data_IF_190506326150
#
_entry.id   IF_190506326150
#
_cell.length_a   1.000
_cell.length_b   1.000
_cell.length_c   1.000
_cell.angle_alpha   90.00
_cell.angle_beta   90.00
_cell.angle_gamma   90.00
#
_symmetry.space_group_name_H-M   'P 1'
#
loop_
_entity.id
_entity.type
_entity.pdbx_description
1 polymer ?
#
# COMPACT_ATOMS: atom_id res chain seq x y z
N UNK A 1 -14.45 -54.75 41.75
CA UNK A 1 -14.53 -55.80 40.03
C UNK A 1 -13.53 -55.50 39.12
N UNK A 2 -13.04 -56.26 39.12
CA UNK A 2 -11.36 -56.51 38.43
C UNK A 2 -12.84 -56.29 36.24
N UNK A 3 -11.80 -55.70 35.73
CA UNK A 3 -12.27 -55.76 34.45
C UNK A 3 -12.12 -56.85 33.16
N UNK A 4 -13.73 -57.36 33.17
CA UNK A 4 -13.41 -58.58 31.84
C UNK A 4 -13.17 -58.48 30.98
N UNK A 5 -11.85 -59.28 30.34
CA UNK A 5 -10.82 -59.44 29.66
C UNK A 5 -11.71 -58.72 28.34
N UNK A 6 -13.18 -59.05 27.90
CA UNK A 6 -13.31 -58.62 26.98
C UNK A 6 -13.74 -56.38 26.74
N UNK A 7 -13.56 -55.92 28.08
CA UNK A 7 -13.39 -55.02 28.35
C UNK A 7 -12.34 -53.99 28.40
N UNK A 8 -11.03 -54.99 28.51
CA UNK A 8 -9.48 -54.36 28.82
C UNK A 8 -9.45 -54.20 27.39
N UNK A 9 -9.34 -55.36 26.11
CA UNK A 9 -9.39 -55.87 24.75
C UNK A 9 -10.31 -54.19 23.36
N UNK A 10 -11.41 -54.07 24.45
CA UNK A 10 -12.35 -52.80 23.98
C UNK A 10 -11.49 -51.28 24.05
N UNK A 11 -10.67 -51.48 25.36
CA UNK A 11 -10.33 -49.90 25.74
C UNK A 11 -8.45 -50.14 24.41
N UNK A 12 -8.46 -50.95 24.73
CA UNK A 12 -6.92 -51.21 23.67
C UNK A 12 -7.33 -50.70 22.95
N UNK A 13 -8.21 -51.65 21.81
CA UNK A 13 -8.32 -51.19 20.84
C UNK A 13 -8.42 -49.48 20.14
N UNK A 14 -10.14 -49.00 21.41
CA UNK A 14 -10.31 -47.45 21.16
C UNK A 14 -9.01 -46.40 21.10
N UNK A 15 -8.11 -46.97 22.18
CA UNK A 15 -6.74 -46.61 22.32
C UNK A 15 -6.02 -46.19 21.17
N UNK A 16 -5.37 -47.32 20.38
CA UNK A 16 -4.99 -47.82 19.07
C UNK A 16 -5.75 -46.58 18.34
N UNK A 17 -6.96 -46.82 17.81
CA UNK A 17 -7.77 -46.18 16.59
C UNK A 17 -7.61 -44.50 17.31
N UNK A 18 -7.77 -44.10 18.36
CA UNK A 18 -7.49 -42.63 18.42
C UNK A 18 -6.08 -42.26 18.20
N UNK A 19 -5.54 -42.90 18.64
CA UNK A 19 -3.63 -42.82 18.27
C UNK A 19 -3.53 -42.90 16.64
N UNK A 20 -4.06 -43.62 15.94
CA UNK A 20 -3.08 -43.88 14.58
C UNK A 20 -4.32 -42.84 13.38
N UNK A 21 -5.57 -42.30 14.10
CA UNK A 21 -6.27 -41.64 13.54
C UNK A 21 -5.67 -39.95 14.07
N UNK A 22 -5.42 -40.01 14.84
CA UNK A 22 -4.59 -38.64 15.38
C UNK A 22 -3.58 -38.16 14.11
N UNK A 23 -2.37 -39.22 14.16
CA UNK A 23 -1.13 -38.93 13.76
C UNK A 23 -1.77 -39.01 12.39
N UNK A 24 -2.79 -39.72 11.30
CA UNK A 24 -2.71 -39.61 10.18
C UNK A 24 -3.38 -37.55 10.43
N UNK A 25 -4.87 -37.80 10.83
CA UNK A 25 -5.39 -36.03 10.67
C UNK A 25 -4.53 -35.46 10.87
N UNK A 26 -2.84 -35.48 11.57
CA UNK A 26 -2.26 -33.82 11.99
C UNK A 26 -1.35 -34.15 10.60
N UNK A 27 -1.22 -35.45 10.57
CA UNK A 27 -0.23 -35.08 8.82
C UNK A 27 -0.69 -34.64 7.85
N UNK A 28 -2.18 -35.07 7.86
CA UNK A 28 -2.56 -34.67 6.24
C UNK A 28 -2.74 -32.86 6.85
N UNK A 29 -3.39 -32.21 7.67
CA UNK A 29 -3.78 -31.21 8.23
C UNK A 29 -2.86 -30.77 7.93
N UNK A 30 -1.47 -31.09 8.33
CA UNK A 30 -0.14 -30.25 8.24
C UNK A 30 0.16 -29.65 6.49
N UNK A 31 0.48 -30.72 6.05
CA UNK A 31 0.29 -30.81 4.34
C UNK A 31 -0.37 -29.60 3.63
N UNK A 32 -1.41 -30.15 3.80
CA UNK A 32 -2.35 -29.41 3.30
C UNK A 32 -2.66 -27.84 3.96
N UNK A 33 -2.44 -27.22 4.93
CA UNK A 33 -1.44 -25.73 5.62
C UNK A 33 -0.85 -25.33 4.79
N UNK A 34 0.29 -26.29 4.86
CA UNK A 34 1.48 -25.44 4.70
C UNK A 34 1.50 -25.14 2.78
N UNK A 35 0.90 -26.06 2.00
CA UNK A 35 0.56 -25.72 0.93
C UNK A 35 -0.36 -24.46 0.49
N UNK A 36 -1.19 -24.80 1.22
CA UNK A 36 -2.42 -23.21 1.05
C UNK A 36 -1.39 -22.08 1.73
N UNK A 37 -0.95 -21.90 2.78
CA UNK A 37 -0.29 -21.03 3.01
C UNK A 37 0.52 -20.40 2.27
N UNK A 38 1.68 -21.42 1.50
CA UNK A 38 2.87 -20.96 0.52
C UNK A 38 2.25 -20.18 -0.51
N UNK A 39 1.15 -20.87 -1.42
CA UNK A 39 0.48 -20.14 -2.40
C UNK A 39 -0.07 -18.84 -1.88
N UNK A 40 -0.99 -18.96 -1.26
CA UNK A 40 -1.33 -17.51 -0.63
C UNK A 40 -0.82 -16.60 -0.18
N UNK A 41 0.54 -17.03 0.17
CA UNK A 41 1.45 -15.91 0.56
C UNK A 41 2.24 -15.62 -0.31
N UNK A 42 2.69 -16.38 -1.01
CA UNK A 42 3.58 -15.82 -2.60
C UNK A 42 2.80 -15.08 -3.61
N UNK A 43 1.38 -15.63 -3.70
CA UNK A 43 0.30 -14.90 -4.62
C UNK A 43 0.11 -13.36 -4.21
N UNK A 44 0.16 -12.99 -3.12
CA UNK A 44 -0.22 -11.72 -2.29
C UNK A 44 1.11 -10.96 -1.97
N UNK A 45 2.16 -11.59 -1.91
CA UNK A 45 3.52 -10.91 -1.59
C UNK A 45 3.82 -10.34 -2.85
N UNK A 46 3.46 -11.08 -4.06
CA UNK A 46 4.34 -10.74 -5.65
C UNK A 46 2.85 -9.52 -5.49
N UNK A 47 1.86 -9.98 -5.34
CA UNK A 47 0.76 -8.52 -6.07
C UNK A 47 1.06 -7.29 -5.29
N UNK A 48 1.55 -7.71 -4.00
CA UNK A 48 1.26 -5.97 -3.12
C UNK A 48 3.13 -5.49 -3.65
N UNK A 49 4.08 -6.55 -3.74
CA UNK A 49 5.38 -6.08 -4.28
C UNK A 49 5.28 -5.24 -5.39
N UNK A 50 4.64 -6.14 -6.48
CA UNK A 50 4.88 -5.17 -8.16
C UNK A 50 3.67 -3.90 -7.73
N UNK A 51 2.58 -3.87 -7.36
CA UNK A 51 2.03 -2.71 -6.62
C UNK A 51 3.04 -1.28 -5.98
N UNK A 52 3.82 -1.69 -5.31
CA UNK A 52 4.65 -0.78 -4.09
C UNK A 52 5.50 -0.42 -5.25
N UNK A 53 6.05 -1.77 -5.85
CA UNK A 53 7.45 -0.84 -7.45
C UNK A 53 6.59 0.04 -8.01
N UNK A 54 5.39 -0.50 -8.10
CA UNK A 54 4.85 0.74 -9.65
C UNK A 54 4.38 2.16 -8.82
N UNK A 55 3.94 1.89 -7.61
CA UNK A 55 3.86 3.04 -6.95
C UNK A 55 4.86 3.86 -7.10
N UNK A 56 6.08 3.54 -6.55
CA UNK A 56 7.52 3.79 -6.70
C UNK A 56 7.97 4.59 -7.32
N UNK A 57 7.83 3.97 -8.82
CA UNK A 57 8.81 4.30 -9.91
C UNK A 57 7.73 5.23 -10.94
N UNK A 58 6.34 5.19 -10.36
CA UNK A 58 4.99 6.26 -10.70
C UNK A 58 5.50 7.86 -9.98
N UNK A 59 5.66 7.82 -8.78
CA UNK A 59 6.18 8.63 -7.90
C UNK A 59 7.51 9.37 -8.24
N UNK A 60 8.45 8.80 -8.96
CA UNK A 60 9.78 9.11 -9.07
C UNK A 60 10.00 9.81 -10.55
N UNK A 61 8.79 9.17 -11.73
CA UNK A 61 8.48 9.69 -12.72
C UNK A 61 7.28 11.25 -12.57
N UNK A 62 6.99 11.14 -11.83
CA UNK A 62 5.96 12.65 -11.51
C UNK A 62 6.77 13.41 -10.25
N UNK A 63 8.08 13.30 -9.83
CA UNK A 63 8.59 14.01 -9.59
C UNK A 63 9.95 14.56 -10.55
N UNK A 64 10.22 13.49 -11.73
CA UNK A 64 11.21 13.98 -12.05
C UNK A 64 10.10 15.25 -13.81
N UNK A 65 8.92 15.03 -14.05
CA UNK A 65 8.37 15.94 -14.72
C UNK A 65 8.17 17.17 -13.86
N UNK A 66 7.63 17.13 -12.56
CA UNK A 66 7.46 18.39 -11.63
C UNK A 66 8.64 18.92 -11.51
N UNK A 67 9.89 18.32 -11.83
CA UNK A 67 11.72 18.94 -11.64
C UNK A 67 11.61 20.26 -13.08
N UNK A 68 11.86 18.94 -14.08
CA UNK A 68 11.56 19.35 -15.57
C UNK A 68 10.53 20.48 -15.96
N UNK A 69 9.46 20.83 -15.50
CA UNK A 69 8.35 21.63 -15.40
C UNK A 69 9.16 23.35 -14.69
N UNK A 70 9.43 22.53 -13.97
CA UNK A 70 9.80 23.71 -12.65
C UNK A 70 11.50 24.75 -13.41
N UNK A 71 12.12 23.63 -13.43
CA UNK A 71 13.13 24.25 -14.41
C UNK A 71 12.96 25.06 -16.21
N UNK A 72 11.68 24.61 -16.72
CA UNK A 72 11.44 25.18 -17.85
C UNK A 72 10.39 26.51 -17.62
N UNK A 73 9.75 26.18 -16.26
CA UNK A 73 9.35 27.37 -16.24
C UNK A 73 10.32 28.86 -15.97
N UNK A 74 11.34 28.34 -15.19
CA UNK A 74 12.60 29.00 -14.35
C UNK A 74 12.83 29.73 -15.74
N UNK A 75 13.38 28.84 -16.66
CA UNK A 75 13.72 28.73 -17.85
C UNK A 75 13.06 30.01 -19.42
N UNK A 76 11.89 29.90 -19.10
CA UNK A 76 10.77 30.86 -19.54
C UNK A 76 10.44 32.11 -19.06
N UNK A 77 10.50 32.25 -17.63
CA UNK A 77 10.38 32.89 -16.84
C UNK A 77 11.43 34.52 -17.39
N UNK A 78 10.98 35.77 -17.96
CA UNK A 78 11.84 37.16 -18.44
C UNK A 78 12.33 37.11 -17.19
N UNK A 79 11.56 37.51 -15.80
CA UNK A 79 11.51 38.26 -14.63
C UNK A 79 12.72 37.55 -13.61
N UNK A 80 13.43 36.64 -13.78
CA UNK A 80 14.41 35.63 -13.44
C UNK A 80 15.14 36.30 -12.65
N UNK A 81 15.64 37.66 -13.06
CA UNK A 81 16.94 38.24 -12.30
C UNK A 81 16.05 39.34 -11.24
N UNK A 82 14.79 39.30 -10.53
CA UNK A 82 14.81 40.02 -9.68
C UNK A 82 13.69 41.67 -9.89
N UNK A 83 13.71 41.64 -11.73
CA UNK A 83 13.33 43.10 -12.23
C UNK A 83 11.69 42.63 -12.46
N UNK A 84 10.81 42.30 -11.30
CA UNK A 84 9.19 42.15 -11.81
C UNK A 84 8.70 43.92 -12.04
N UNK A 85 8.45 44.61 -13.37
CA UNK A 85 8.31 45.12 -13.85
C UNK A 85 6.69 46.00 -13.07
N UNK A 86 6.23 45.01 -12.44
CA UNK A 86 4.89 45.18 -11.90
C UNK A 86 4.78 45.31 -10.02
N UNK A 87 6.28 45.25 -9.58
CA UNK A 87 6.13 45.00 -8.38
C UNK A 87 6.29 46.08 -7.83
N UNK A 88 6.24 47.68 -8.34
CA UNK A 88 6.36 48.60 -7.38
C UNK A 88 5.65 49.60 -8.27
N UNK A 89 4.73 48.89 -9.11
CA UNK A 89 3.81 50.27 -10.15
C UNK A 89 2.57 50.43 -8.39
N UNK A 90 2.57 51.72 -8.36
CA UNK A 90 1.22 52.06 -7.68
C UNK A 90 0.57 52.68 -8.25
N UNK A 91 -0.60 51.65 -8.04
CA UNK A 91 -2.19 51.22 -8.97
C UNK A 91 -2.36 52.96 -9.81
N UNK A 92 -2.16 53.14 -11.18
CA UNK A 92 -2.24 54.13 -11.89
C UNK A 92 -4.03 54.86 -11.02
N UNK A 93 -4.69 54.00 -11.14
CA UNK A 93 -6.29 54.50 -10.65
C UNK A 93 -6.34 54.36 -9.23
N UNK A 94 -5.34 54.45 -8.64
CA UNK A 94 -5.50 54.68 -7.03
C UNK A 94 -5.92 56.40 -6.76
N UNK A 95 -5.71 57.49 -7.52
CA UNK A 95 -5.85 58.57 -7.06
C UNK A 95 -7.04 58.81 -8.03
N UNK A 96 -7.50 58.04 -8.63
CA UNK A 96 -9.06 59.05 -9.79
C UNK A 96 -10.15 58.22 -9.13
N UNK A 97 -10.40 59.36 -8.27
CA UNK A 97 -11.41 59.16 -7.56
C UNK A 97 -12.77 60.59 -8.18
N UNK A 98 -12.89 60.28 -9.75
CA UNK A 98 -13.90 61.27 -10.41
C UNK A 98 -15.01 60.51 -9.98
N UNK A 99 -15.96 61.45 -8.97
CA UNK A 99 -17.39 61.69 -9.38
C UNK A 99 -17.64 62.81 -9.96
N UNK A 100 -18.33 61.98 -11.27
CA UNK A 100 -18.57 62.91 -12.12
C UNK A 100 -20.45 63.56 -12.33
N UNK A 101 -20.80 63.23 -11.07
CA UNK A 101 -22.19 63.95 -10.53
C UNK A 101 -21.82 65.46 -9.41
N UNK A 102 -20.45 65.47 -9.23
CA UNK A 102 -19.96 66.57 -7.87
C UNK A 102 -19.83 67.98 -8.68
N UNK A 103 -21.01 68.00 -9.90
CA UNK A 103 -21.21 69.85 -10.10
C UNK A 103 -22.54 70.53 -9.42
#
# INVERSE_FOLDING_TARGET
MAPTTKTVFAVILLAVGAVAGGAIGFSYGKIQGEDMGRVAGYAEGRSVGVAEEKARVQAEADAAIRAAEAEAAKAANPFIDGTNPFAETANPFESVKINPFAQ
#
